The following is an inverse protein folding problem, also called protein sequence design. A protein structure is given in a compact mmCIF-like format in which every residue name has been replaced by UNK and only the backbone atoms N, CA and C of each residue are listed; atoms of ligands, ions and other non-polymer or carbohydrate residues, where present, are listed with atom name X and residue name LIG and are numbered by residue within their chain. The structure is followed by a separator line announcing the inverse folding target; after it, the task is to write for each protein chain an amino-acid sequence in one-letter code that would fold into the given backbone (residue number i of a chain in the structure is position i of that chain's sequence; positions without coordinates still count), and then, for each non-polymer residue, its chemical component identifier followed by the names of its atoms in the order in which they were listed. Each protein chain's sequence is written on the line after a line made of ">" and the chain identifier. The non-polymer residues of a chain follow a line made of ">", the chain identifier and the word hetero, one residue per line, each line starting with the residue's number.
data_IF_413796288039
#
_entry.id   IF_413796288039
#
_cell.length_a   1.000
_cell.length_b   1.000
_cell.length_c   1.000
_cell.angle_alpha   90.00
_cell.angle_beta   90.00
_cell.angle_gamma   90.00
#
_symmetry.space_group_name_H-M   'P 1'
#
loop_
_entity.id
_entity.type
_entity.pdbx_description
1 polymer ?
#
# COMPACT_ATOMS: atom_id res chain seq x y z
N UNK A 1 28.77 -2.96 -4.44
CA UNK A 1 27.93 -3.21 -3.52
C UNK A 1 26.84 -4.31 -4.71
N UNK A 2 26.32 -5.30 -4.50
CA UNK A 2 25.12 -6.17 -5.15
C UNK A 2 23.89 -5.44 -4.57
N UNK A 3 23.13 -5.26 -5.18
CA UNK A 3 22.53 -4.15 -5.37
C UNK A 3 21.40 -5.34 -4.50
N UNK A 4 21.19 -5.11 -3.25
CA UNK A 4 20.26 -6.12 -2.52
C UNK A 4 18.61 -5.95 -3.19
N UNK A 5 17.90 -7.06 -2.75
CA UNK A 5 16.28 -7.44 -3.58
C UNK A 5 16.03 -6.33 -3.06
N UNK A 6 15.07 -5.75 -4.25
CA UNK A 6 14.01 -4.68 -3.98
C UNK A 6 12.80 -5.79 -3.36
N UNK A 7 12.23 -4.44 -2.19
CA UNK A 7 11.12 -4.47 -1.63
C UNK A 7 10.22 -3.38 -1.86
N UNK A 8 8.95 -3.75 -2.00
CA UNK A 8 8.09 -3.06 -1.98
C UNK A 8 6.83 -3.11 -0.56
N UNK A 9 6.78 -2.63 -0.03
CA UNK A 9 5.74 -2.82 1.16
C UNK A 9 4.56 -1.65 0.90
N UNK A 10 3.32 -2.05 1.11
CA UNK A 10 2.23 -1.04 0.88
C UNK A 10 1.49 -1.12 2.75
N UNK A 11 1.53 -0.35 3.29
CA UNK A 11 1.02 0.21 4.73
C UNK A 11 -0.63 0.38 4.08
N UNK A 12 -1.60 -0.06 4.83
CA UNK A 12 -2.98 0.02 4.68
C UNK A 12 -3.71 0.83 5.41
N UNK A 13 -4.24 1.81 4.93
CA UNK A 13 -4.45 2.97 5.76
C UNK A 13 -4.96 2.67 6.97
N UNK A 14 -6.22 1.62 7.22
CA UNK A 14 -6.78 0.95 8.37
C UNK A 14 -5.84 0.50 9.61
N UNK A 15 -4.54 0.29 8.88
CA UNK A 15 -3.46 -0.23 9.63
C UNK A 15 -2.67 1.11 10.70
N UNK A 16 -2.85 1.75 9.82
CA UNK A 16 -2.08 3.03 10.59
C UNK A 16 -2.86 4.44 10.63
N UNK A 17 -4.01 4.46 10.53
CA UNK A 17 -5.06 4.88 10.92
C UNK A 17 -6.73 4.46 11.60
N UNK A 18 -7.03 5.33 12.33
CA UNK A 18 -8.32 4.77 13.28
C UNK A 18 -9.37 5.37 12.42
N UNK A 19 -9.97 4.69 11.19
CA UNK A 19 -10.75 4.98 10.61
C UNK A 19 -12.51 5.34 11.28
N UNK A 20 -12.61 5.37 12.18
CA UNK A 20 -14.18 5.68 13.32
C UNK A 20 -13.52 6.86 13.20
N UNK A 21 -12.78 7.77 13.47
CA UNK A 21 -12.16 8.77 13.96
C UNK A 21 -11.88 9.85 12.79
N UNK A 22 -11.67 10.91 12.41
CA UNK A 22 -11.36 11.86 11.67
C UNK A 22 -9.74 11.84 11.90
N UNK A 23 -8.70 12.48 11.21
CA UNK A 23 -7.69 12.70 11.30
C UNK A 23 -6.94 11.54 12.40
N UNK A 24 -7.32 10.71 12.82
CA UNK A 24 -6.38 9.76 14.08
C UNK A 24 -5.48 9.04 14.22
N UNK A 25 -4.72 8.87 13.91
CA UNK A 25 -3.29 7.83 13.89
C UNK A 25 -3.73 6.91 14.56
N UNK A 26 -3.45 5.16 14.21
CA UNK A 26 -3.48 4.00 15.13
C UNK A 26 -1.78 4.18 15.59
N UNK A 27 -1.48 4.63 16.20
CA UNK A 27 -0.23 4.61 16.53
C UNK A 27 0.91 3.47 16.79
N UNK A 28 0.15 2.68 17.46
CA UNK A 28 0.75 1.17 17.97
C UNK A 28 0.74 0.50 16.95
N UNK A 29 -0.26 0.33 16.12
CA UNK A 29 -0.22 -0.16 14.22
C UNK A 29 1.15 0.26 13.23
N UNK A 30 1.11 1.77 13.45
CA UNK A 30 2.23 2.46 12.93
C UNK A 30 3.73 2.00 13.31
N UNK A 31 3.88 1.94 14.58
CA UNK A 31 5.31 1.74 15.38
C UNK A 31 5.39 0.24 15.17
N UNK A 32 4.71 -0.90 15.23
CA UNK A 32 4.63 -1.65 15.37
C UNK A 32 4.84 -2.15 13.55
N UNK A 33 4.32 -1.61 12.35
CA UNK A 33 5.24 -1.69 11.45
C UNK A 33 6.20 -1.12 11.11
N UNK A 34 6.51 0.01 11.43
CA UNK A 34 7.85 0.45 11.24
C UNK A 34 9.17 -0.15 11.62
N UNK A 35 8.88 -0.99 13.71
CA UNK A 35 9.85 -1.72 13.91
C UNK A 35 10.13 -3.23 12.62
N UNK A 36 9.02 -3.77 11.99
CA UNK A 36 8.94 -4.68 11.22
C UNK A 36 9.56 -4.38 9.99
N UNK A 37 9.46 -2.98 9.82
CA UNK A 37 10.06 -2.49 8.16
C UNK A 37 11.70 -2.23 8.95
N UNK A 38 11.66 -1.84 9.56
CA UNK A 38 13.04 -2.24 9.91
C UNK A 38 14.23 -2.88 9.62
N UNK A 39 13.43 -3.97 10.59
CA UNK A 39 13.74 -5.54 10.35
C UNK A 39 14.09 -6.20 9.26
N UNK A 40 13.30 -6.21 8.21
CA UNK A 40 13.27 -6.51 6.68
C UNK A 40 13.76 -5.97 6.17
N UNK A 41 14.30 -4.08 6.27
CA UNK A 41 15.25 -3.61 5.24
C UNK A 41 16.74 -3.83 5.37
N UNK A 42 17.18 -4.54 6.01
CA UNK A 42 18.50 -4.90 6.37
C UNK A 42 19.07 -5.51 5.55
N UNK A 43 20.09 -4.77 4.65
CA UNK A 43 20.49 -5.67 3.75
C UNK A 43 19.61 -5.74 2.12
N UNK A 44 18.27 -5.18 2.21
CA UNK A 44 17.33 -4.93 1.40
C UNK A 44 17.43 -3.53 1.02
N UNK A 45 16.72 -3.28 -0.33
CA UNK A 45 16.42 -2.44 -0.66
C UNK A 45 14.74 -2.17 -0.76
N UNK A 46 14.28 -1.05 -0.14
CA UNK A 46 12.72 -0.79 0.26
C UNK A 46 12.06 0.43 -0.42
N UNK A 47 11.04 -0.24 -0.52
CA UNK A 47 9.98 1.71 -0.71
C UNK A 47 8.63 1.27 -0.37
N UNK A 48 7.88 1.99 0.81
CA UNK A 48 7.41 1.56 1.49
C UNK A 48 6.12 3.06 0.83
N UNK A 49 4.89 2.66 0.72
CA UNK A 49 3.54 3.43 0.02
C UNK A 49 2.82 2.91 0.90
N UNK A 50 1.98 4.09 1.75
CA UNK A 50 1.16 4.26 2.32
C UNK A 50 -0.41 4.43 2.05
N UNK A 51 -1.37 3.97 2.56
CA UNK A 51 -2.48 4.44 1.93
C UNK A 51 -3.67 5.79 2.61
N UNK A 52 -4.01 6.27 2.76
CA UNK A 52 -5.23 7.50 2.97
C UNK A 52 -5.37 7.38 4.44
N UNK A 53 -6.38 6.48 4.89
CA UNK A 53 -7.01 5.87 6.15
C UNK A 53 -8.27 6.71 6.14
N UNK A 54 -8.06 7.20 7.90
CA UNK A 54 -9.00 8.24 8.46
C UNK A 54 -8.87 9.73 7.38
N UNK A 55 -7.08 10.16 7.04
CA UNK A 55 -6.81 11.49 6.82
C UNK A 55 -7.50 11.83 5.18
N UNK A 56 -7.12 10.82 4.05
CA UNK A 56 -7.74 10.77 2.96
C UNK A 56 -9.37 10.42 3.19
N UNK A 57 -9.56 9.67 3.65
CA UNK A 57 -11.49 9.54 3.56
C UNK A 57 -11.55 11.25 4.11
N UNK A 58 -11.33 11.36 5.27
CA UNK A 58 -11.78 13.02 5.78
C UNK A 58 -11.34 14.07 4.90
N UNK A 59 -10.53 14.09 4.70
CA UNK A 59 -9.82 15.26 3.02
C UNK A 59 -11.39 15.26 1.63
N UNK A 60 -11.35 13.87 1.42
CA UNK A 60 -12.99 13.67 0.42
C UNK A 60 -13.96 14.30 1.03
N UNK A 61 -14.60 13.73 2.27
CA UNK A 61 -15.79 14.24 2.92
C UNK A 61 -15.87 15.72 3.01
N UNK A 62 -14.58 16.29 3.42
CA UNK A 62 -14.62 17.52 4.00
C UNK A 62 -14.46 18.84 2.58
N UNK A 63 -13.97 17.95 1.47
CA UNK A 63 -14.38 18.93 0.23
C UNK A 63 -15.70 19.19 -0.27
N UNK A 64 -16.74 18.20 0.25
CA UNK A 64 -18.30 18.65 0.09
C UNK A 64 -18.42 19.00 -1.30
N UNK A 65 -17.83 18.07 -2.56
CA UNK A 65 -18.02 18.31 -3.73
C UNK A 65 -17.25 19.47 -4.20
N UNK A 66 -16.70 20.15 -3.74
CA UNK A 66 -15.60 21.02 -4.16
C UNK A 66 -14.31 20.97 -4.53
N UNK A 67 -13.69 20.58 -6.20
CA UNK A 67 -12.86 20.22 -6.24
C UNK A 67 -11.62 20.88 -6.13
N UNK A 68 -11.99 22.44 -5.54
CA UNK A 68 -10.57 23.40 -5.20
C UNK A 68 -10.24 22.81 -3.73
N UNK A 69 -10.91 22.82 -2.89
CA UNK A 69 -11.02 21.80 -1.21
C UNK A 69 -10.60 20.48 -1.43
N UNK A 70 -11.23 19.69 -2.30
CA UNK A 70 -10.83 17.92 -2.12
C UNK A 70 -8.80 18.38 -2.80
N UNK A 71 -8.65 19.47 -3.83
CA UNK A 71 -7.41 19.04 -4.01
C UNK A 71 -6.16 19.37 -3.29
N UNK A 72 -6.51 20.73 -2.05
CA UNK A 72 -6.30 21.61 -0.95
C UNK A 72 -5.93 20.26 -0.03
N UNK A 73 -7.14 19.81 0.57
CA UNK A 73 -7.47 18.94 1.75
C UNK A 73 -6.45 17.78 1.31
N UNK A 74 -6.64 17.21 -0.12
CA UNK A 74 -6.29 16.08 0.20
C UNK A 74 -4.48 16.28 -0.07
N UNK A 75 -4.07 17.24 -0.64
CA UNK A 75 -2.63 17.20 -0.49
C UNK A 75 -1.79 17.63 0.95
N UNK A 76 -2.60 18.45 1.84
CA UNK A 76 -2.17 18.75 2.75
C UNK A 76 -2.62 17.63 4.19
N UNK A 77 -3.36 16.76 3.89
CA UNK A 77 -3.59 15.60 4.68
C UNK A 77 -2.94 14.64 4.54
N UNK A 78 -2.87 14.30 3.56
CA UNK A 78 -1.87 13.18 2.92
C UNK A 78 0.06 13.77 3.15
N UNK A 79 0.04 14.96 3.26
CA UNK A 79 0.96 14.91 3.50
C UNK A 79 1.79 14.73 5.20
N UNK A 80 0.47 15.09 5.73
CA UNK A 80 0.42 15.31 7.30
C UNK A 80 0.35 14.00 7.83
N UNK A 81 0.16 13.20 7.20
CA UNK A 81 0.14 11.32 7.52
C UNK A 81 1.35 10.98 7.04
N UNK A 82 1.92 11.35 5.73
CA UNK A 82 3.43 11.15 5.24
C UNK A 82 4.61 11.40 6.30
N UNK A 83 4.51 12.56 6.87
CA UNK A 83 5.21 12.90 7.71
C UNK A 83 5.18 12.35 9.48
N UNK A 84 4.39 11.68 9.67
CA UNK A 84 4.22 10.75 10.75
C UNK A 84 4.62 9.47 10.48
N UNK A 85 4.61 8.81 9.05
CA UNK A 85 5.04 7.19 8.96
C UNK A 85 6.45 7.64 9.01
N UNK A 86 6.71 8.91 7.99
CA UNK A 86 8.31 8.98 7.53
C UNK A 86 9.07 8.79 9.54
N UNK A 87 8.12 9.71 10.39
CA UNK A 87 8.94 10.09 11.84
C UNK A 87 8.72 8.88 12.26
N UNK A 88 8.24 7.81 12.23
CA UNK A 88 7.87 6.34 12.45
C UNK A 88 8.54 5.55 12.16
N UNK A 89 9.06 5.91 11.09
CA UNK A 89 10.68 4.77 10.28
C UNK A 89 11.70 5.61 11.15
N UNK A 90 12.13 6.70 10.44
CA UNK A 90 13.01 7.11 11.30
C UNK A 90 13.26 7.25 13.07
N UNK A 91 12.06 6.89 13.70
CA UNK A 91 12.57 6.26 15.03
C UNK A 91 12.86 5.23 15.28
N UNK A 92 12.59 4.50 14.37
CA UNK A 92 12.60 2.62 13.94
C UNK A 92 14.26 1.85 13.52
N UNK A 93 14.87 3.68 13.21
CA UNK A 93 15.94 3.21 12.71
C UNK A 93 16.50 3.29 10.68
N UNK A 94 15.50 3.66 10.32
CA UNK A 94 15.07 3.73 8.93
C UNK A 94 15.26 5.11 8.21
N UNK A 95 16.41 5.06 7.45
CA UNK A 95 16.66 6.20 7.23
C UNK A 95 15.56 6.58 5.74
N UNK A 96 14.50 6.86 6.40
CA UNK A 96 13.51 7.30 5.06
C UNK A 96 13.23 8.99 4.66
N UNK A 97 13.03 8.29 3.61
CA UNK A 97 12.89 9.99 3.07
C UNK A 97 10.93 10.19 2.34
N UNK A 98 10.46 10.99 2.41
CA UNK A 98 9.05 11.10 1.95
C UNK A 98 9.02 12.33 0.35
N UNK A 99 8.25 11.22 -0.64
CA UNK A 99 8.49 11.32 -1.40
C UNK A 99 6.89 11.82 -1.92
N UNK A 100 6.42 13.09 -1.83
CA UNK A 100 4.80 13.08 -2.39
C UNK A 100 4.30 12.08 -3.61
N UNK A 101 3.30 11.79 -3.89
CA UNK A 101 3.15 11.04 -5.11
C UNK A 101 2.96 11.76 -6.61
N UNK A 102 2.63 13.44 -6.44
CA UNK A 102 3.23 14.48 -8.05
C UNK A 102 4.78 14.06 -8.39
N UNK A 103 5.26 13.40 -7.69
CA UNK A 103 7.06 13.97 -7.30
C UNK A 103 7.63 12.33 -7.96
N UNK A 104 6.76 11.28 -7.86
CA UNK A 104 7.25 9.85 -8.09
C UNK A 104 6.28 9.08 -9.21
N UNK A 105 4.89 9.50 -9.76
CA UNK A 105 3.68 9.20 -10.97
C UNK A 105 3.02 10.40 -11.90
N UNK A 106 3.05 9.63 -12.65
CA UNK A 106 1.86 10.86 -13.55
C UNK A 106 0.80 9.24 -14.81
N UNK A 107 -0.09 10.19 -14.70
CA UNK A 107 -0.97 9.63 -15.91
C UNK A 107 -1.30 10.44 -17.32
N UNK A 108 -0.93 9.71 -18.18
CA UNK A 108 -1.22 10.29 -19.49
C UNK A 108 -2.18 9.56 -20.24
N UNK A 109 -3.11 9.49 -20.59
CA UNK A 109 -3.71 8.89 -21.66
C UNK A 109 -4.54 7.90 -21.23
N UNK A 110 -4.89 7.84 -19.58
CA UNK A 110 -5.11 6.71 -18.78
C UNK A 110 -3.81 5.63 -18.62
N UNK A 111 -2.89 5.45 -18.95
CA UNK A 111 -1.40 5.09 -18.88
C UNK A 111 -0.43 5.51 -17.19
N UNK A 112 -0.71 4.57 -16.68
CA UNK A 112 0.49 5.54 -15.28
C UNK A 112 1.81 5.33 -15.59
N UNK A 113 2.43 6.25 -15.37
CA UNK A 113 3.95 6.02 -15.60
C UNK A 113 4.95 6.49 -14.20
N UNK A 114 6.05 6.16 -14.15
CA UNK A 114 6.82 6.62 -12.74
C UNK A 114 8.04 7.73 -13.24
N UNK A 115 8.45 8.08 -12.56
CA UNK A 115 9.36 9.02 -12.10
C UNK A 115 10.42 8.21 -11.95
N UNK A 116 11.35 7.27 -11.85
CA UNK A 116 11.78 6.04 -11.58
C UNK A 116 13.27 6.76 -11.31
N UNK A 117 13.75 7.30 -12.22
CA UNK A 117 14.97 8.27 -11.56
C UNK A 117 14.91 8.62 -9.64
N UNK A 118 14.03 9.40 -9.37
CA UNK A 118 13.90 10.06 -8.46
C UNK A 118 13.78 9.04 -6.80
N UNK A 119 13.36 7.77 -7.84
CA UNK A 119 13.04 6.77 -7.35
C UNK A 119 14.13 5.49 -6.26
N UNK A 120 14.95 5.63 -7.72
CA UNK A 120 16.37 5.31 -7.98
C UNK A 120 17.07 6.02 -7.36
N UNK A 121 17.45 7.11 -7.59
CA UNK A 121 18.51 8.04 -6.92
C UNK A 121 17.98 7.91 -4.89
N UNK A 122 17.06 8.24 -4.68
CA UNK A 122 16.76 7.92 -2.76
C UNK A 122 17.31 6.18 -2.77
N UNK A 123 17.21 5.35 -3.56
CA UNK A 123 17.26 4.10 -3.53
C UNK A 123 18.91 3.75 -3.51
N UNK A 124 19.37 4.59 -4.60
CA UNK A 124 20.91 4.42 -4.35
C UNK A 124 22.05 5.45 -3.37
N UNK A 125 21.04 6.26 -2.70
CA UNK A 125 21.50 6.58 -1.49
C UNK A 125 21.19 5.94 -0.19
N UNK A 126 20.63 4.69 -0.27
CA UNK A 126 20.97 4.13 0.61
C UNK A 126 19.41 4.42 1.71
N UNK A 127 18.39 5.23 1.51
CA UNK A 127 17.56 5.78 1.88
C UNK A 127 16.44 4.88 1.26
N UNK A 128 15.28 4.91 2.23
CA UNK A 128 13.85 4.34 2.08
C UNK A 128 12.81 5.56 1.56
N UNK A 129 12.30 5.06 -0.03
CA UNK A 129 11.59 6.31 -0.35
C UNK A 129 10.16 5.61 0.50
N UNK A 130 9.49 6.86 1.06
CA UNK A 130 7.97 6.97 1.32
C UNK A 130 7.10 7.76 0.57
N UNK A 131 6.02 6.96 -0.43
CA UNK A 131 5.38 7.70 -0.55
C UNK A 131 3.63 7.28 -0.34
N UNK A 132 2.60 7.64 -0.95
CA UNK A 132 1.52 7.37 -0.66
C UNK A 132 0.04 7.41 -1.98
N UNK A 133 -0.81 6.91 -1.54
CA UNK A 133 -1.88 7.54 -2.30
C UNK A 133 -2.75 9.09 -1.90
N UNK A 134 -2.74 9.11 -3.11
CA UNK A 134 -2.60 11.06 -3.27
C UNK A 134 -2.39 11.55 -4.42
N UNK A 135 -2.56 12.55 -4.43
CA UNK A 135 -3.10 13.74 -6.22
C UNK A 135 -1.37 13.03 -7.14
N UNK A 136 -1.98 13.06 -8.41
CA UNK A 136 -1.14 12.83 -9.16
C UNK A 136 -1.36 14.02 -10.29
N UNK A 137 -0.64 14.32 -11.17
CA UNK A 137 -1.15 15.04 -12.36
C UNK A 137 -1.85 13.49 -13.58
N UNK A 138 -3.01 13.75 -13.79
CA UNK A 138 -3.42 13.28 -15.00
C UNK A 138 -4.33 13.78 -16.29
N UNK A 139 -3.92 13.89 -16.88
CA UNK A 139 -4.35 14.11 -18.87
C UNK A 139 -4.31 16.13 -18.29
N UNK A 140 -3.42 16.42 -17.51
CA UNK A 140 -3.62 18.05 -17.04
C UNK A 140 -4.33 18.38 -16.22
N UNK A 141 -4.73 17.08 -15.13
CA UNK A 141 -5.52 17.85 -13.83
C UNK A 141 -4.79 17.15 -12.53
N UNK A 142 -4.89 17.30 -11.83
CA UNK A 142 -4.55 17.10 -10.29
C UNK A 142 -5.65 15.95 -10.01
N UNK A 143 -5.48 14.33 -9.71
CA UNK A 143 -6.44 13.79 -9.33
C UNK A 143 -5.87 12.78 -8.54
N UNK A 144 -7.04 11.78 -8.23
CA UNK A 144 -6.58 11.06 -6.68
C UNK A 144 -5.92 10.02 -7.21
N UNK A 145 -5.15 9.54 -7.02
CA UNK A 145 -4.34 7.85 -7.35
C UNK A 145 -4.27 6.90 -6.13
N UNK A 146 -4.84 5.70 -6.36
CA UNK A 146 -4.89 4.79 -4.74
C UNK A 146 -3.65 4.39 -4.89
N UNK A 147 -2.98 4.17 -3.53
CA UNK A 147 -2.06 3.54 -3.20
C UNK A 147 -1.56 2.10 -3.65
N UNK A 148 -2.61 1.64 -3.34
CA UNK A 148 -2.48 -0.25 -4.34
C UNK A 148 -2.20 -0.09 -5.53
N UNK A 149 -2.34 0.93 -6.35
CA UNK A 149 -2.46 1.03 -7.90
C UNK A 149 -0.58 1.79 -8.01
N UNK A 150 -0.61 2.59 -7.36
CA UNK A 150 0.83 2.93 -7.12
C UNK A 150 1.99 2.40 -6.24
N UNK A 151 1.77 1.39 -5.67
CA UNK A 151 2.57 0.52 -4.91
C UNK A 151 2.98 -1.20 -5.53
N UNK A 152 1.92 -1.39 -6.38
CA UNK A 152 1.80 -2.43 -7.78
C UNK A 152 2.53 -1.57 -8.85
N UNK A 153 2.22 -0.79 -9.47
CA UNK A 153 3.08 -0.19 -10.36
C UNK A 153 4.70 0.23 -10.11
N UNK A 154 4.94 0.69 -9.00
CA UNK A 154 6.44 0.46 -8.25
C UNK A 154 6.85 -0.66 -8.30
N UNK A 155 6.30 -1.87 -7.84
CA UNK A 155 6.82 -3.62 -7.67
C UNK A 155 6.93 -3.91 -8.92
N UNK A 156 6.21 -3.49 -10.21
CA UNK A 156 6.58 -4.35 -11.65
C UNK A 156 7.42 -3.34 -12.12
N UNK A 157 7.59 -1.94 -11.98
CA UNK A 157 8.25 -1.08 -13.00
C UNK A 157 9.77 -1.10 -12.79
N UNK A 158 10.14 -1.25 -10.94
CA UNK A 158 11.44 -1.22 -10.61
C UNK A 158 11.75 -2.92 -10.54
N UNK A 159 11.19 -4.07 -11.16
CA UNK A 159 11.74 -5.08 -11.07
C UNK A 159 11.54 -6.06 -9.38
N UNK A 160 10.75 -5.11 -8.47
CA UNK A 160 10.32 -5.77 -7.21
C UNK A 160 10.71 -7.46 -6.85
N UNK A 161 11.56 -7.62 -6.13
CA UNK A 161 11.11 -9.26 -5.76
C UNK A 161 10.09 -9.41 -4.97
N UNK A 162 9.89 -8.48 -3.73
CA UNK A 162 8.67 -8.79 -3.32
C UNK A 162 7.06 -7.63 -3.52
N UNK A 163 5.99 -8.29 -3.10
CA UNK A 163 5.02 -6.83 -2.31
C UNK A 163 4.42 -7.73 -1.84
N UNK A 164 4.62 -6.63 -0.58
CA UNK A 164 3.52 -7.35 0.53
C UNK A 164 2.64 -5.91 0.88
N UNK A 165 1.41 -6.33 1.24
CA UNK A 165 0.45 -5.70 1.05
C UNK A 165 0.11 -5.87 2.79
N UNK A 166 0.41 -4.59 3.79
CA UNK A 166 -0.26 -5.02 4.97
C UNK A 166 -1.34 -4.17 5.29
N UNK A 167 -2.27 -5.01 6.02
CA UNK A 167 -3.54 -4.63 6.87
C UNK A 167 -3.80 -4.62 7.85
N UNK A 168 -4.67 -4.63 8.41
CA UNK A 168 -5.27 -4.58 9.62
C UNK A 168 -5.77 -6.11 10.51
N UNK A 169 -5.91 -7.16 9.36
CA UNK A 169 -6.41 -8.54 9.00
C UNK A 169 -4.87 -9.17 8.94
N UNK A 170 -4.72 -10.13 8.93
CA UNK A 170 -3.55 -11.36 8.84
C UNK A 170 -3.81 -11.96 7.66
N UNK A 171 -4.89 -11.86 7.58
CA UNK A 171 -5.06 -12.20 5.69
C UNK A 171 -6.18 -11.91 5.20
N UNK A 172 -6.51 -12.46 3.56
CA UNK A 172 -7.62 -11.95 2.75
C UNK A 172 -8.65 -12.99 3.52
N UNK A 173 -10.24 -12.74 3.54
CA UNK A 173 -10.88 -13.35 4.58
C UNK A 173 -12.07 -13.57 3.70
N UNK A 174 -12.97 -14.95 3.71
CA UNK A 174 -13.97 -15.05 2.40
C UNK A 174 -15.10 -13.77 3.38
N UNK A 175 -15.03 -13.55 4.31
CA UNK A 175 -16.23 -12.65 4.74
C UNK A 175 -15.56 -11.30 6.00
N UNK A 176 -15.64 -10.46 6.22
CA UNK A 176 -15.70 -9.35 7.20
C UNK A 176 -14.94 -10.48 8.77
N UNK A 177 -14.15 -10.90 9.18
CA UNK A 177 -13.95 -11.50 10.41
C UNK A 177 -13.94 -10.90 11.54
N UNK A 178 -14.50 -10.02 11.62
CA UNK A 178 -15.07 -9.02 12.67
C UNK A 178 -16.34 -9.17 12.63
N UNK A 179 -17.30 -9.38 12.02
CA UNK A 179 -18.93 -9.46 11.54
C UNK A 179 -19.70 -10.55 11.57
N UNK A 180 -18.21 -11.36 10.72
CA UNK A 180 -18.58 -13.02 10.45
C UNK A 180 -18.02 -13.71 11.30
N UNK A 181 -18.47 -14.65 12.16
CA UNK A 181 -17.82 -15.76 13.04
C UNK A 181 -17.29 -17.12 12.32
N UNK A 182 -17.89 -17.24 10.52
CA UNK A 182 -17.69 -18.01 9.82
C UNK A 182 -16.91 -17.73 8.82
N UNK A 183 -16.01 -16.68 8.85
CA UNK A 183 -14.89 -16.53 7.56
C UNK A 183 -14.04 -16.91 7.65
N UNK A 184 -12.75 -17.07 7.04
CA UNK A 184 -11.91 -18.05 6.57
C UNK A 184 -11.16 -17.58 5.93
N UNK A 185 -9.81 -17.81 6.31
CA UNK A 185 -8.64 -17.09 5.72
C UNK A 185 -8.36 -17.28 4.19
N UNK A 186 -8.60 -17.23 3.21
CA UNK A 186 -7.62 -17.39 1.93
C UNK A 186 -6.38 -17.76 2.07
N UNK A 187 -5.50 -19.01 1.66
CA UNK A 187 -4.51 -19.04 2.05
C UNK A 187 -3.78 -18.65 0.51
N UNK A 188 -4.41 -18.48 -0.54
CA UNK A 188 -3.86 -18.59 -2.27
C UNK A 188 -4.96 -17.55 -2.86
N UNK A 189 -5.22 -16.53 -3.05
CA UNK A 189 -5.60 -15.60 -3.86
C UNK A 189 -4.68 -15.71 -5.45
N UNK A 190 -6.53 -16.23 -6.53
CA UNK A 190 -6.22 -16.75 -7.67
C UNK A 190 -6.92 -15.84 -8.32
N UNK A 191 -6.55 -15.40 -10.06
CA UNK A 191 -7.65 -14.92 -11.04
C UNK A 191 -9.51 -15.22 -10.39
N UNK A 192 -9.75 -16.90 -10.79
CA UNK A 192 -10.71 -16.83 -10.12
C UNK A 192 -11.74 -16.62 -8.94
N UNK A 193 -10.82 -16.01 -8.21
CA UNK A 193 -11.63 -15.19 -7.02
C UNK A 193 -12.38 -13.99 -7.00
N UNK A 194 -11.42 -13.34 -8.19
CA UNK A 194 -12.04 -12.05 -8.86
C UNK A 194 -13.65 -12.43 -9.72
N UNK A 195 -13.07 -13.21 -10.41
CA UNK A 195 -14.27 -13.86 -11.49
C UNK A 195 -15.47 -13.76 -10.41
N UNK A 196 -15.10 -14.93 -9.80
CA UNK A 196 -16.41 -15.35 -8.68
C UNK A 196 -16.97 -13.67 -7.73
N UNK A 197 -16.23 -12.94 -7.67
CA UNK A 197 -16.80 -11.92 -6.53
C UNK A 197 -17.20 -10.82 -7.71
N UNK A 198 -17.09 -11.13 -9.38
CA UNK A 198 -17.78 -10.32 -10.74
C UNK A 198 -19.18 -10.96 -10.46
N UNK A 199 -19.13 -11.89 -10.34
CA UNK A 199 -20.20 -12.83 -10.68
C UNK A 199 -21.19 -13.18 -9.50
N UNK A 200 -21.10 -12.33 -8.51
CA UNK A 200 -22.03 -12.69 -7.06
C UNK A 200 -22.13 -13.78 -6.75
N UNK A 201 -21.22 -14.72 -6.98
CA UNK A 201 -20.87 -16.19 -7.08
C UNK A 201 -19.52 -16.72 -5.83
N UNK A 202 -19.38 -15.62 -5.32
CA UNK A 202 -17.75 -15.34 -4.40
C UNK A 202 -18.15 -15.29 -2.90
N UNK A 203 -17.88 -16.49 -2.62
CA UNK A 203 -18.01 -16.47 -0.82
C UNK A 203 -16.85 -15.53 -0.34
N UNK A 204 -16.21 -14.21 -1.45
CA UNK A 204 -16.03 -13.12 -0.50
C UNK A 204 -16.74 -11.97 -0.06
N UNK A 205 -16.32 -11.34 1.06
CA UNK A 205 -17.55 -9.90 1.19
C UNK A 205 -16.51 -9.09 0.51
N UNK A 206 -16.39 -8.47 -0.19
CA UNK A 206 -15.31 -7.32 -1.23
C UNK A 206 -16.50 -5.99 -0.61
N UNK A 207 -16.04 -5.13 0.36
CA UNK A 207 -16.65 -3.72 0.64
C UNK A 207 -15.56 -3.36 0.61
N UNK A 208 -15.87 -1.89 0.12
CA UNK A 208 -15.09 -0.45 -0.67
C UNK A 208 -13.57 -1.02 -1.37
N UNK A 209 -12.53 -0.31 -1.06
CA UNK A 209 -10.90 -0.49 -1.41
C UNK A 209 -10.65 -2.02 -1.26
N UNK A 210 -10.74 -3.14 -0.67
CA UNK A 210 -10.54 -4.26 -0.87
C UNK A 210 -10.62 -4.77 -2.84
N UNK A 211 -11.31 -4.49 -3.41
CA UNK A 211 -11.36 -5.42 -4.70
C UNK A 211 -10.58 -4.49 -5.29
N UNK A 212 -10.17 -3.40 -5.34
CA UNK A 212 -8.71 -2.62 -6.20
C UNK A 212 -7.82 -3.16 -5.75
N UNK A 213 -7.42 -3.30 -4.32
CA UNK A 213 -6.19 -4.38 -3.92
C UNK A 213 -6.01 -5.39 -4.25
N UNK A 214 -7.01 -6.16 -4.80
CA UNK A 214 -6.93 -7.82 -4.58
C UNK A 214 -6.56 -7.76 -6.27
N UNK A 215 -7.18 -6.88 -7.45
CA UNK A 215 -6.98 -6.77 -8.63
C UNK A 215 -5.61 -6.17 -8.81
N UNK A 216 -4.73 -5.44 -8.29
CA UNK A 216 -3.30 -4.60 -8.02
C UNK A 216 -2.79 -5.68 -7.26
N UNK A 217 -3.49 -6.68 -6.38
CA UNK A 217 -2.28 -7.47 -6.01
C UNK A 217 -1.63 -8.32 -6.85
N UNK A 218 -3.00 -9.15 -8.07
CA UNK A 218 -3.11 -10.03 -9.17
C UNK A 218 -2.53 -9.92 -9.89
N UNK A 219 -2.38 -8.14 -10.64
CA UNK A 219 -1.74 -7.72 -11.47
C UNK A 219 -0.23 -7.71 -11.51
N UNK A 220 0.23 -7.55 -10.02
CA UNK A 220 1.25 -7.38 -9.93
C UNK A 220 2.19 -9.00 -9.83
N UNK A 221 1.48 -9.87 -9.64
CA UNK A 221 2.02 -11.13 -9.71
C UNK A 221 1.96 -11.99 -10.89
N UNK A 222 1.12 -11.30 -11.59
CA UNK A 222 1.05 -11.67 -13.17
C UNK A 222 2.38 -11.37 -14.38
N UNK A 223 2.99 -10.17 -13.09
CA UNK A 223 4.04 -9.12 -14.16
C UNK A 223 5.14 -9.94 -13.30
N UNK A 224 5.02 -11.42 -12.48
CA UNK A 224 6.16 -11.99 -11.81
C UNK A 224 6.96 -11.42 -10.65
N UNK A 225 6.21 -10.26 -10.10
CA UNK A 225 6.70 -10.25 -8.62
C UNK A 225 5.73 -11.31 -7.56
N UNK A 226 6.73 -11.53 -6.59
CA UNK A 226 5.87 -11.99 -5.72
C UNK A 226 4.87 -11.16 -4.66
N UNK A 227 4.33 -11.79 -4.64
CA UNK A 227 2.96 -10.83 -3.79
C UNK A 227 2.28 -11.73 -2.63
N UNK A 228 2.20 -10.52 -1.87
CA UNK A 228 1.38 -11.38 -0.10
C UNK A 228 0.88 -9.94 0.20
N UNK A 229 -0.76 -10.59 0.84
CA UNK A 229 -1.09 -9.96 2.01
C UNK A 229 -1.52 -10.54 3.21
N UNK A 230 -1.53 -9.55 4.28
CA UNK A 230 -1.58 -9.79 5.36
C UNK A 230 -1.41 -9.29 6.71
N UNK A 231 -0.70 -9.19 8.21
CA UNK A 231 -0.43 -8.71 8.93
C UNK A 231 0.62 -8.12 9.20
N UNK A 232 1.35 -7.23 10.02
CA UNK A 232 2.14 -6.61 10.02
C UNK A 232 3.02 -7.78 10.81
N UNK A 233 2.72 -8.79 11.64
CA UNK A 233 3.33 -10.03 12.52
C UNK A 233 4.20 -11.13 11.32
N UNK A 234 3.47 -11.04 10.42
CA UNK A 234 3.93 -11.81 8.91
C UNK A 234 4.69 -11.08 8.33
N UNK A 235 5.45 -9.79 8.23
CA UNK A 235 5.83 -9.34 7.48
C UNK A 235 7.26 -10.22 6.73
N UNK A 236 7.57 -11.04 7.88
CA UNK A 236 8.85 -11.54 7.55
C UNK A 236 8.77 -12.88 6.56
N UNK A 237 7.71 -13.41 7.00
CA UNK A 237 7.27 -14.33 6.72
C UNK A 237 6.70 -14.17 5.10
N UNK A 238 5.92 -13.14 5.09
CA UNK A 238 5.75 -12.87 3.44
C UNK A 238 7.05 -12.55 2.58
N UNK A 239 8.32 -11.75 3.00
CA UNK A 239 9.52 -11.49 2.19
C UNK A 239 10.38 -12.49 1.77
N UNK A 240 10.28 -13.54 2.84
CA UNK A 240 11.20 -14.53 3.01
C UNK A 240 10.36 -16.11 1.71
N UNK A 241 8.96 -15.84 1.83
CA UNK A 241 8.07 -16.60 1.04
C UNK A 241 8.01 -18.42 2.26
N UNK A 242 8.06 -18.00 3.02
CA UNK A 242 8.04 -18.80 4.09
C UNK A 242 6.24 -18.83 4.28
N UNK A 243 6.09 -20.25 4.54
CA UNK A 243 4.22 -20.30 5.53
C UNK A 243 4.31 -19.54 6.96
N UNK A 244 3.27 -18.79 6.70
CA UNK A 244 2.62 -18.32 7.54
C UNK A 244 0.82 -17.73 7.66
N UNK A 245 0.77 -16.98 8.78
CA UNK A 245 -0.88 -16.67 8.26
C UNK A 245 -0.74 -15.49 7.26
N UNK A 246 -1.14 -15.39 6.06
CA UNK A 246 -1.29 -14.76 5.27
C UNK A 246 -1.68 -15.29 3.71
N UNK A 247 -2.04 -14.57 2.92
CA UNK A 247 -2.81 -14.89 1.61
C UNK A 247 -1.54 -14.68 0.80
N UNK A 248 -1.01 -15.47 -0.21
CA UNK A 248 -0.27 -15.49 -1.54
C UNK A 248 -0.93 -15.23 -2.05
N UNK A 249 -0.63 -14.54 -3.44
CA UNK A 249 -0.94 -14.83 -5.26
C UNK A 249 -0.52 -15.42 -5.42
N UNK A 250 -1.75 -15.85 -6.40
CA UNK A 250 -0.86 -17.02 -7.50
C UNK A 250 -1.70 -16.10 -9.10
N UNK A 251 -1.11 -15.92 -9.82
CA UNK A 251 -1.49 -15.16 -11.30
C UNK A 251 -3.01 -16.73 -11.81
#
# INVERSE_FOLDING_TARGET
>A
MRAGELLVVKLGGSLITDKRKPLTLNREGLETAAEALARVARGRRLVVVHGGGSFGHYAVVQAGGSRERLVSDVSYWMSALNLEVVSALRAAGVPAVGLPPLAVARVDGGQLSLQRDVLEAALEDGTVPVTHGGLVLQDGRLEILSGDVLASEIAVKLAARTLAFLMDVDAVYTADPRSDPHARPLEVLKRSHLEAIRGGSSGIDVTGGILLKLREALRAAEAGVRVALGGVSELEAMVEGLKGKYTRVEP
#
